data_IF_133522310450
#
_entry.id   IF_133522310450
#
_cell.length_a   1.000
_cell.length_b   1.000
_cell.length_c   1.000
_cell.angle_alpha   90.00
_cell.angle_beta   90.00
_cell.angle_gamma   90.00
#
_symmetry.space_group_name_H-M   'P 1'
#
loop_
_entity.id
_entity.type
_entity.pdbx_description
1 polymer ?
#
# COMPACT_ATOMS: atom_id res chain seq x y z
N UNK A 1 -8.95 -1.72 20.77
CA UNK A 1 -9.00 -2.35 20.09
C UNK A 1 -8.27 -1.86 18.52
N UNK A 2 -8.20 -0.74 18.13
CA UNK A 2 -7.55 0.46 17.40
C UNK A 2 -6.47 0.74 18.08
N UNK A 3 -5.05 0.54 17.80
CA UNK A 3 -3.78 0.90 18.33
C UNK A 3 -3.16 2.09 17.38
N UNK A 4 -2.37 3.05 18.08
CA UNK A 4 -1.65 3.64 17.31
C UNK A 4 -0.49 2.82 16.55
N UNK A 5 -0.16 3.20 15.53
CA UNK A 5 1.11 2.61 14.65
C UNK A 5 2.01 3.45 13.91
N UNK A 6 3.08 3.28 14.23
CA UNK A 6 4.12 4.27 12.85
C UNK A 6 3.78 3.60 11.67
N UNK A 7 3.40 4.51 10.75
CA UNK A 7 3.38 4.17 9.49
C UNK A 7 4.43 5.10 8.62
N UNK A 8 5.26 4.04 8.07
CA UNK A 8 6.57 4.59 7.33
C UNK A 8 6.22 5.44 5.83
N UNK A 9 6.83 6.31 6.02
CA UNK A 9 6.63 6.99 4.77
C UNK A 9 8.23 7.51 3.78
N UNK A 10 8.74 6.03 3.90
CA UNK A 10 9.66 5.73 2.37
C UNK A 10 9.38 6.17 1.07
N UNK A 11 10.13 5.87 0.31
CA UNK A 11 9.86 6.13 -1.44
C UNK A 11 10.96 5.44 -1.82
N UNK A 12 10.57 5.02 -3.38
CA UNK A 12 11.11 4.95 -4.23
C UNK A 12 11.12 5.08 -5.66
N UNK A 13 12.09 5.47 -6.58
CA UNK A 13 12.04 5.56 -8.06
C UNK A 13 12.91 5.05 -8.95
N UNK A 14 11.95 4.15 -9.06
CA UNK A 14 12.66 2.68 -10.38
C UNK A 14 11.33 1.79 -10.64
N UNK A 15 11.23 1.66 -12.10
CA UNK A 15 9.85 1.03 -12.47
C UNK A 15 10.24 -0.65 -12.51
N UNK A 16 11.07 -1.61 -11.79
CA UNK A 16 11.05 -2.68 -11.73
C UNK A 16 11.66 -3.11 -10.95
N UNK A 17 10.23 -3.47 -10.00
CA UNK A 17 10.35 -3.79 -8.36
C UNK A 17 9.18 -4.53 -8.29
N UNK A 18 9.61 -5.58 -7.34
CA UNK A 18 8.54 -6.53 -6.52
C UNK A 18 7.81 -6.20 -5.55
N UNK A 19 6.76 -6.34 -5.41
CA UNK A 19 6.28 -6.54 -3.74
C UNK A 19 7.15 -6.16 -2.60
N UNK A 20 7.79 -6.94 -2.18
CA UNK A 20 9.19 -7.03 -1.23
C UNK A 20 9.85 -6.44 -1.42
N UNK A 21 10.68 -5.49 -2.68
CA UNK A 21 11.37 -4.84 -2.74
C UNK A 21 11.07 -3.18 -2.22
N UNK A 22 10.01 -3.15 -2.97
CA UNK A 22 8.95 -1.24 -2.62
C UNK A 22 8.55 -1.90 -1.27
N UNK A 23 8.36 -3.01 -0.60
CA UNK A 23 8.36 -3.11 1.37
C UNK A 23 9.37 -2.25 2.22
N UNK A 24 10.30 -2.70 1.78
CA UNK A 24 11.73 -2.37 2.10
C UNK A 24 11.93 -0.99 1.92
N UNK A 25 11.75 -0.47 0.42
CA UNK A 25 11.83 1.36 0.53
C UNK A 25 10.88 1.73 0.96
N UNK A 26 9.35 1.00 1.08
CA UNK A 26 8.32 2.57 2.31
C UNK A 26 9.07 2.39 3.76
N UNK A 27 9.97 1.40 3.93
CA UNK A 27 10.27 1.70 5.93
C UNK A 27 11.28 1.88 5.38
N UNK A 28 12.36 2.81 4.67
CA UNK A 28 13.05 2.98 4.74
C UNK A 28 13.38 4.66 6.18
N UNK A 29 13.92 4.52 6.53
CA UNK A 29 14.28 6.10 7.49
C UNK A 29 15.36 6.83 7.61
N UNK A 30 16.60 6.24 7.07
CA UNK A 30 18.16 6.47 7.06
C UNK A 30 18.79 5.63 5.74
N UNK A 31 19.83 6.33 5.28
CA UNK A 31 20.55 5.65 4.35
C UNK A 31 21.48 6.95 3.01
N UNK A 32 22.11 6.34 2.48
CA UNK A 32 22.53 6.60 1.21
C UNK A 32 21.29 6.52 -0.09
N UNK A 33 21.19 7.62 -0.73
CA UNK A 33 19.84 7.50 -1.83
C UNK A 33 18.77 8.73 -0.99
N UNK A 34 18.09 9.06 -2.14
CA UNK A 34 16.98 9.90 -1.33
C UNK A 34 15.51 9.04 -1.44
N UNK A 35 15.28 8.29 -0.12
CA UNK A 35 14.07 7.69 -0.03
C UNK A 35 12.69 8.20 0.52
N UNK A 36 13.26 10.08 0.81
CA UNK A 36 12.43 10.96 0.50
C UNK A 36 12.71 12.14 -0.06
N UNK A 37 11.53 13.03 -0.07
CA UNK A 37 12.18 14.37 -0.61
C UNK A 37 11.95 15.36 0.41
N UNK A 38 13.68 15.81 0.03
CA UNK A 38 13.36 17.38 0.80
C UNK A 38 13.56 16.77 2.18
N UNK A 39 12.51 17.84 3.02
CA UNK A 39 12.49 17.95 4.52
C UNK A 39 11.09 17.16 4.76
N UNK A 40 10.31 16.24 3.87
CA UNK A 40 9.32 15.84 4.25
C UNK A 40 9.34 14.54 5.41
N UNK A 41 8.49 13.91 6.57
CA UNK A 41 8.91 13.23 7.31
C UNK A 41 9.00 11.63 6.83
N UNK A 42 9.83 11.14 7.30
CA UNK A 42 9.94 9.89 6.75
C UNK A 42 8.79 8.86 7.67
N UNK A 43 8.17 9.30 7.95
CA UNK A 43 7.11 8.42 9.10
C UNK A 43 6.50 9.29 10.15
N UNK A 44 5.08 8.81 10.04
CA UNK A 44 4.13 9.37 11.13
C UNK A 44 3.30 8.39 12.11
N UNK A 45 2.82 9.03 13.17
CA UNK A 45 1.80 7.99 14.33
C UNK A 45 0.72 8.40 14.17
N UNK A 46 -0.39 7.03 14.31
CA UNK A 46 -1.60 7.24 13.95
C UNK A 46 -2.21 5.98 13.88
N UNK A 47 -3.79 5.94 14.28
CA UNK A 47 -4.48 4.87 13.72
C UNK A 47 -4.91 4.11 12.65
N UNK A 48 -5.19 5.16 11.72
CA UNK A 48 -5.73 4.51 10.43
C UNK A 48 -4.16 5.23 9.42
N UNK A 49 -4.49 4.33 8.08
CA UNK A 49 -3.26 5.27 7.07
C UNK A 49 -3.94 4.41 5.94
N UNK A 50 -3.44 5.11 4.50
CA UNK A 50 -3.42 4.58 3.26
C UNK A 50 -2.77 3.38 2.95
N UNK A 51 -3.57 2.47 2.36
CA UNK A 51 -2.23 1.09 1.94
C UNK A 51 -1.19 1.81 1.26
N UNK A 52 -0.29 0.82 1.74
CA UNK A 52 0.98 0.66 0.97
C UNK A 52 1.13 -0.01 -0.29
N UNK A 53 1.79 0.24 -0.99
CA UNK A 53 1.91 -0.33 -2.37
C UNK A 53 2.54 -2.06 -2.48
N UNK A 54 2.92 -1.96 -1.32
CA UNK A 54 3.34 -3.36 -1.36
C UNK A 54 1.88 -4.09 -0.47
N UNK A 55 1.21 -3.46 0.03
CA UNK A 55 0.13 -3.92 0.29
C UNK A 55 -0.77 -4.50 -0.89
N UNK A 56 -0.77 -3.88 -1.72
CA UNK A 56 -1.43 -4.12 -3.51
C UNK A 56 -0.48 -4.54 -3.95
N UNK A 57 0.30 -5.01 -3.65
CA UNK A 57 1.82 -6.25 -4.67
C UNK A 57 0.88 -7.49 -3.75
N UNK A 58 0.68 -7.57 -2.16
CA UNK A 58 0.96 -8.69 -1.55
C UNK A 58 -0.33 -9.32 -1.72
N UNK A 59 -1.42 -8.43 -2.36
CA UNK A 59 -2.79 -8.58 -2.68
C UNK A 59 -2.90 -9.96 -3.91
N UNK A 60 -2.07 -9.56 -4.49
CA UNK A 60 -2.08 -11.07 -5.52
C UNK A 60 -1.39 -12.04 -5.07
N UNK A 61 -2.02 -13.14 -5.35
CA UNK A 61 -1.59 -14.37 -5.00
C UNK A 61 -0.45 -15.02 -5.68
N UNK A 62 0.66 -15.76 -5.30
CA UNK A 62 1.89 -16.32 -5.16
C UNK A 62 2.07 -16.93 -7.14
N UNK A 63 0.40 -17.02 -7.64
CA UNK A 63 0.48 -17.08 -9.24
C UNK A 63 1.52 -15.85 -10.40
N UNK A 64 1.04 -14.81 -9.37
CA UNK A 64 2.06 -13.29 -10.10
C UNK A 64 3.18 -13.22 -9.83
N UNK A 65 4.23 -13.57 -10.66
CA UNK A 65 5.40 -13.82 -10.48
C UNK A 65 5.77 -12.44 -11.30
N UNK A 66 5.06 -11.61 -11.67
CA UNK A 66 5.57 -9.90 -12.52
C UNK A 66 6.06 -9.01 -11.39
N UNK A 67 6.89 -8.38 -12.09
CA UNK A 67 7.26 -6.81 -10.94
C UNK A 67 5.25 -6.10 -11.12
N UNK A 68 6.02 -4.80 -10.19
CA UNK A 68 4.39 -3.95 -9.84
C UNK A 68 3.95 -3.30 -11.10
N UNK A 69 5.10 -3.07 -11.91
CA UNK A 69 4.60 -2.93 -13.06
C UNK A 69 3.86 -3.25 -14.70
N UNK A 70 3.91 -4.65 -14.31
CA UNK A 70 3.50 -5.47 -15.19
C UNK A 70 2.52 -6.10 -14.69
N UNK A 71 1.52 -5.76 -13.20
CA UNK A 71 0.75 -6.15 -12.59
C UNK A 71 -0.95 -5.90 -13.69
N UNK A 72 -0.50 -5.36 -14.77
CA UNK A 72 -1.97 -5.20 -15.60
C UNK A 72 -2.07 -6.36 -16.37
N UNK A 73 -0.88 -7.55 -16.23
CA UNK A 73 -0.42 -9.06 -16.62
C UNK A 73 -1.74 -9.39 -16.07
N UNK A 74 -2.94 -10.48 -16.50
CA UNK A 74 -4.23 -11.30 -16.29
C UNK A 74 -4.40 -11.64 -14.87
N UNK A 75 -3.17 -12.54 -15.14
CA UNK A 75 -2.87 -13.22 -13.72
C UNK A 75 -3.22 -12.73 -12.69
N UNK A 76 -2.04 -11.27 -12.65
CA UNK A 76 -2.30 -10.82 -11.58
C UNK A 76 -3.39 -10.01 -11.26
N UNK A 77 -4.09 -9.62 -12.12
CA UNK A 77 -5.00 -9.11 -12.07
C UNK A 77 -6.28 -9.95 -11.14
N UNK A 78 -6.36 -11.00 -11.62
CA UNK A 78 -7.81 -11.99 -11.65
C UNK A 78 -7.27 -12.51 -10.09
N UNK A 79 -6.26 -12.69 -9.63
CA UNK A 79 -5.85 -13.36 -8.59
C UNK A 79 -5.45 -12.16 -7.40
N UNK A 80 -5.71 -10.93 -7.62
CA UNK A 80 -5.73 -9.51 -6.62
C UNK A 80 -6.72 -9.64 -6.24
N UNK A 81 -6.79 -9.80 -4.67
CA UNK A 81 -8.62 -8.99 -3.80
C UNK A 81 -8.23 -7.58 -3.60
N UNK A 82 -7.69 -6.74 -4.01
CA UNK A 82 -7.10 -5.16 -4.09
C UNK A 82 -7.63 -4.40 -5.21
N UNK A 83 -7.87 -5.52 -5.87
CA UNK A 83 -8.06 -4.81 -7.54
C UNK A 83 -9.17 -4.36 -7.75
N UNK A 84 -9.08 -3.34 -8.51
CA UNK A 84 -10.65 -2.58 -8.99
C UNK A 84 -9.83 -1.97 -10.04
N UNK A 85 -11.08 -1.39 -11.16
CA UNK A 85 -10.89 -1.08 -12.13
C UNK A 85 -10.88 1.16 -12.54
N UNK A 86 -10.20 1.03 -11.00
CA UNK A 86 -10.44 2.34 -10.72
C UNK A 86 -9.20 3.35 -10.04
N UNK A 87 -8.65 3.93 -10.22
CA UNK A 87 -7.62 4.44 -9.54
C UNK A 87 -7.67 4.30 -7.73
N UNK A 88 -6.92 4.88 -7.43
CA UNK A 88 -6.37 4.11 -5.63
C UNK A 88 -5.27 5.00 -5.20
N UNK A 89 -5.65 5.47 -4.09
CA UNK A 89 -4.43 6.11 -3.23
C UNK A 89 -3.82 5.23 -2.43
N UNK A 90 -2.40 5.38 -2.19
CA UNK A 90 -1.46 4.88 -1.79
C UNK A 90 -0.61 5.54 -1.06
N UNK A 91 -0.38 4.86 0.13
CA UNK A 91 0.66 5.88 1.07
C UNK A 91 2.02 6.16 1.01
N UNK A 92 2.57 5.53 -0.76
CA UNK A 92 3.72 5.40 -1.17
C UNK A 92 4.37 6.49 -2.05
N UNK A 93 5.14 7.46 -1.70
CA UNK A 93 5.70 8.46 -1.78
C UNK A 93 6.60 8.30 -3.04
N UNK A 94 6.47 9.60 -3.89
CA UNK A 94 7.73 9.62 -4.93
C UNK A 94 9.14 10.75 -4.37
N UNK A 95 10.28 10.02 -4.15
CA UNK A 95 10.80 11.06 -3.32
C UNK A 95 11.97 11.75 -4.31
N UNK A 96 11.29 11.84 -5.78
CA UNK A 96 12.39 12.65 -6.78
C UNK A 96 11.20 14.30 -6.70
N UNK A 97 10.27 14.04 -6.65
CA UNK A 97 9.17 15.39 -6.84
C UNK A 97 8.21 15.86 -5.40
N UNK A 98 8.44 16.58 -4.58
CA UNK A 98 7.36 17.62 -3.81
C UNK A 98 6.02 17.09 -4.04
N UNK A 99 5.32 17.55 -4.82
CA UNK A 99 4.14 17.12 -4.90
C UNK A 99 3.62 16.32 -5.49
N UNK A 100 3.94 14.82 -5.64
CA UNK A 100 3.93 13.50 -6.18
C UNK A 100 3.76 12.68 -5.04
N UNK A 101 2.90 11.34 -5.13
CA UNK A 101 2.60 9.99 -5.20
C UNK A 101 2.58 8.81 -5.98
N UNK A 102 2.79 7.80 -5.38
CA UNK A 102 2.07 6.89 -6.20
C UNK A 102 0.81 6.64 -5.96
N UNK A 103 0.65 5.72 -7.02
CA UNK A 103 -0.96 4.98 -6.94
C UNK A 103 -1.04 3.87 -7.70
N UNK A 104 -2.54 3.54 -7.47
CA UNK A 104 -2.65 1.37 -8.34
C UNK A 104 -3.17 2.50 -9.13
N UNK A 105 -3.63 2.16 -10.55
CA UNK A 105 -3.81 2.41 -11.68
C UNK A 105 -5.08 1.47 -12.00
N UNK A 106 -5.97 2.03 -12.80
CA UNK A 106 -7.23 1.03 -13.06
C UNK A 106 -6.68 -0.19 -14.41
N UNK A 107 -5.31 -0.02 -14.49
CA UNK A 107 -5.51 -1.25 -15.40
C UNK A 107 -4.33 -2.02 -14.36
N UNK A 108 -4.16 -2.06 -13.35
CA UNK A 108 -3.72 -3.28 -12.16
C UNK A 108 -2.16 -2.82 -11.58
N UNK A 109 -1.47 -1.97 -12.40
CA UNK A 109 0.07 -1.46 -12.34
C UNK A 109 -0.14 -0.43 -11.44
N UNK A 110 0.82 0.48 -11.42
CA UNK A 110 1.05 1.25 -10.66
C UNK A 110 1.42 2.50 -11.20
N UNK A 111 1.44 3.70 -11.09
CA UNK A 111 2.03 4.88 -11.66
C UNK A 111 2.28 6.17 -10.67
N UNK A 112 2.82 7.03 -10.72
CA UNK A 112 3.10 8.04 -9.94
C UNK A 112 1.98 9.02 -10.66
N UNK A 113 1.73 10.51 -9.85
CA UNK A 113 0.99 11.88 -10.53
C UNK A 113 1.01 12.92 -9.19
N UNK A 114 0.64 14.20 -9.49
CA UNK A 114 0.92 15.28 -8.90
C UNK A 114 -0.39 14.79 -8.22
N UNK A 115 0.06 15.29 -6.53
CA UNK A 115 -1.18 15.31 -5.63
C UNK A 115 -2.60 16.41 -5.37
N UNK A 116 -3.49 16.16 -6.42
CA UNK A 116 -4.31 17.25 -6.09
C UNK A 116 -6.05 16.79 -5.65
N UNK A 117 -7.19 17.24 -5.71
CA UNK A 117 -8.12 16.98 -5.67
C UNK A 117 -8.88 15.83 -6.78
N UNK A 118 -8.12 14.65 -6.37
CA UNK A 118 -9.10 13.59 -7.42
C UNK A 118 -9.92 13.03 -5.98
N UNK A 119 -10.76 12.70 -6.83
CA UNK A 119 -11.33 11.23 -6.32
C UNK A 119 -11.34 9.64 -6.81
N UNK A 120 -9.85 9.57 -6.06
CA UNK A 120 -9.70 7.71 -6.33
C UNK A 120 -9.90 7.42 -4.43
N UNK A 121 -10.04 5.85 -5.19
CA UNK A 121 -10.36 5.04 -4.47
C UNK A 121 -9.45 5.06 -2.88
N UNK A 122 -10.21 4.54 -1.94
CA UNK A 122 -9.19 4.68 -0.33
C UNK A 122 -9.62 3.35 0.08
N UNK A 123 -8.53 2.94 0.77
CA UNK A 123 -8.51 1.54 0.94
C UNK A 123 -7.48 1.87 2.66
N UNK A 124 -8.64 2.11 3.86
CA UNK A 124 -7.87 2.59 5.17
C UNK A 124 -7.06 1.67 5.92
N UNK A 125 -5.88 1.34 6.50
CA UNK A 125 -4.95 0.45 7.01
C UNK A 125 -5.24 1.19 8.66
N UNK A 126 -5.27 -0.24 9.18
CA UNK A 126 -5.88 -0.18 10.87
C UNK A 126 -4.47 -0.93 11.45
N UNK A 127 -4.04 -0.92 12.51
CA UNK A 127 -3.34 -1.68 13.02
C UNK A 127 -4.46 -1.98 14.63
N UNK A 128 -4.34 -3.33 14.65
CA UNK A 128 -5.40 -3.67 15.84
C UNK A 128 -4.13 -4.21 16.79
N UNK A 129 -4.65 -3.71 18.31
CA UNK A 129 -3.80 -4.42 19.49
C UNK A 129 -3.25 -5.79 19.63
N UNK A 130 -2.26 -5.87 19.96
CA UNK A 130 -1.94 -7.61 20.17
C UNK A 130 -2.71 -8.46 20.94
N UNK A 131 -3.43 -7.61 22.31
CA UNK A 131 -5.10 -8.06 22.95
C UNK A 131 -5.90 -8.53 22.18
N UNK A 132 -6.07 -8.06 20.34
CA UNK A 132 -7.42 -8.30 19.78
C UNK A 132 -7.29 -9.79 19.27
N UNK A 133 -8.47 -10.21 19.15
CA UNK A 133 -8.52 -11.86 18.55
C UNK A 133 -9.68 -11.79 17.66
N UNK A 134 -9.67 -13.11 16.70
CA UNK A 134 -10.86 -13.36 15.68
C UNK A 134 -11.76 -13.96 16.77
N UNK A 135 -12.88 -13.71 17.37
CA UNK A 135 -13.68 -14.62 18.24
C UNK A 135 -14.79 -14.78 17.32
N UNK A 136 -15.20 -14.86 16.10
CA UNK A 136 -15.92 -15.30 15.54
C UNK A 136 -16.05 -15.00 13.79
N UNK A 137 -16.51 -15.68 13.40
CA UNK A 137 -16.66 -15.41 11.90
C UNK A 137 -15.13 -16.35 10.92
N UNK A 138 -15.43 -16.76 9.71
CA UNK A 138 -14.45 -17.08 8.88
C UNK A 138 -13.80 -16.54 7.27
N UNK A 139 -14.26 -14.66 7.74
CA UNK A 139 -13.77 -13.93 6.84
C UNK A 139 -14.82 -14.22 4.98
N UNK A 140 -15.54 -14.56 4.95
CA UNK A 140 -16.23 -14.43 3.61
C UNK A 140 -16.72 -13.39 4.10
N UNK A 141 -17.80 -13.12 2.93
CA UNK A 141 -18.99 -12.10 2.82
C UNK A 141 -20.32 -12.28 3.64
N UNK A 142 -20.76 -13.68 4.04
CA UNK A 142 -21.92 -13.98 4.58
C UNK A 142 -21.49 -14.22 6.33
N UNK A 143 -20.04 -14.36 6.31
CA UNK A 143 -19.60 -14.57 7.53
C UNK A 143 -18.33 -14.52 7.83
N UNK A 144 -18.63 -12.54 7.96
CA UNK A 144 -17.05 -11.86 8.40
C UNK A 144 -16.48 -12.58 9.65
N UNK A 145 -15.45 -11.68 10.19
CA UNK A 145 -14.46 -12.01 11.07
C UNK A 145 -15.03 -10.94 11.57
N UNK A 146 -15.08 -11.57 13.04
CA UNK A 146 -15.59 -10.33 14.43
C UNK A 146 -14.61 -10.71 15.41
N UNK A 147 -14.27 -9.52 15.65
CA UNK A 147 -12.87 -8.77 17.23
C UNK A 147 -13.50 -8.96 18.07
N UNK A 148 -12.67 -9.39 19.11
CA UNK A 148 -12.83 -9.00 20.31
C UNK A 148 -11.52 -8.71 21.24
N UNK A 149 -11.77 -8.64 22.41
CA UNK A 149 -10.31 -8.71 23.29
C UNK A 149 -10.12 -9.92 24.51
#
# INVERSE_FOLDING_TARGET
>A
MIGNAKYYLGGYNGSNVTADTIYQYERKISGSGTYYYGTNPNSWVGKAALMYLSDYGYAASEECTKTLSNYNDLTCKSNNWLFDKNYQWVLFQNPYRRYTVYRVVPDGNYGNLNVYENLYNVRPTLYLTSSVKITGGDGTSTNPYTLGL
#
